data_IF_184541701729
#
_entry.id   IF_184541701729
#
_cell.length_a   1.000
_cell.length_b   1.000
_cell.length_c   1.000
_cell.angle_alpha   90.00
_cell.angle_beta   90.00
_cell.angle_gamma   90.00
#
_symmetry.space_group_name_H-M   'P 1'
#
loop_
_entity.id
_entity.type
_entity.pdbx_description
1 polymer ?
#
# COMPACT_ATOMS: atom_id res chain seq x y z
N UNK A 1 -15.22 65.28 24.51
CA UNK A 1 -15.07 65.70 23.01
C UNK A 1 -15.77 64.34 22.48
N UNK A 2 -17.14 64.70 21.70
CA UNK A 2 -18.22 63.82 21.47
C UNK A 2 -17.89 63.48 19.79
N UNK A 3 -17.70 62.58 18.97
CA UNK A 3 -17.81 62.58 17.57
C UNK A 3 -18.89 61.65 17.52
N UNK A 4 -19.77 61.89 16.54
CA UNK A 4 -20.70 61.23 15.69
C UNK A 4 -20.13 60.22 14.82
N UNK A 5 -20.72 59.01 14.94
CA UNK A 5 -20.26 57.90 13.73
C UNK A 5 -21.11 58.15 12.92
N UNK A 6 -20.75 58.11 12.00
CA UNK A 6 -21.99 58.33 10.57
C UNK A 6 -22.54 57.13 9.84
N UNK A 7 -24.15 57.56 9.50
CA UNK A 7 -24.61 56.57 9.10
C UNK A 7 -24.80 56.72 7.58
N UNK A 8 -24.12 54.81 7.42
CA UNK A 8 -24.85 54.50 5.66
C UNK A 8 -24.21 53.44 5.22
N UNK A 9 -24.87 52.00 4.61
CA UNK A 9 -26.04 51.48 3.97
C UNK A 9 -26.09 50.42 3.96
N UNK A 10 -26.89 49.74 4.19
CA UNK A 10 -27.60 48.72 3.84
C UNK A 10 -27.31 48.04 2.42
N UNK A 11 -27.00 46.79 2.27
CA UNK A 11 -27.54 46.43 0.70
C UNK A 11 -27.14 44.95 1.45
N UNK A 12 -28.69 43.90 0.99
CA UNK A 12 -29.12 42.77 1.11
C UNK A 12 -27.95 41.57 0.19
N UNK A 13 -27.83 40.70 0.11
CA UNK A 13 -28.64 39.15 0.53
C UNK A 13 -27.86 37.79 0.86
N UNK A 14 -28.50 37.43 1.62
CA UNK A 14 -29.40 36.02 1.75
C UNK A 14 -28.55 34.77 1.06
N UNK A 15 -28.08 33.77 1.58
CA UNK A 15 -28.11 32.06 1.73
C UNK A 15 -26.88 31.56 1.17
N UNK A 16 -26.56 30.05 1.41
CA UNK A 16 -27.10 29.11 2.57
C UNK A 16 -25.51 28.80 3.12
N UNK A 17 -25.52 27.97 4.57
CA UNK A 17 -25.19 26.53 4.66
C UNK A 17 -24.02 25.89 3.61
N UNK A 18 -22.45 26.43 3.68
CA UNK A 18 -21.85 25.54 2.81
C UNK A 18 -20.68 25.40 4.21
N UNK A 19 -21.01 25.45 5.29
CA UNK A 19 -20.17 25.01 6.43
C UNK A 19 -20.58 23.63 6.84
N UNK A 20 -21.28 22.39 5.39
CA UNK A 20 -21.46 21.56 6.50
C UNK A 20 -21.31 20.25 5.62
N UNK A 21 -20.19 19.78 6.33
CA UNK A 21 -20.01 18.05 6.05
C UNK A 21 -19.99 17.51 4.86
N UNK A 22 -18.87 18.00 4.04
CA UNK A 22 -18.53 16.88 3.21
C UNK A 22 -16.86 16.95 3.55
N UNK A 23 -16.54 16.48 5.18
CA UNK A 23 -15.41 15.92 5.23
C UNK A 23 -15.73 14.01 4.89
N UNK A 24 -15.73 14.63 3.28
CA UNK A 24 -15.05 13.18 2.81
C UNK A 24 -14.37 12.36 2.51
N UNK A 25 -13.37 11.85 3.59
CA UNK A 25 -13.01 10.90 4.11
C UNK A 25 -12.25 10.02 3.26
N UNK A 26 -12.03 10.14 1.61
CA UNK A 26 -11.48 9.26 1.11
C UNK A 26 -10.53 8.24 1.46
N UNK A 27 -10.97 7.26 2.21
CA UNK A 27 -10.39 5.98 2.42
C UNK A 27 -9.83 5.30 1.01
N UNK A 28 -8.60 6.14 0.53
CA UNK A 28 -8.01 5.54 -0.72
C UNK A 28 -8.18 4.12 -0.58
N UNK A 29 -8.49 2.73 -0.65
CA UNK A 29 -8.47 1.60 -0.80
C UNK A 29 -6.92 1.15 -0.87
N UNK A 30 -6.18 0.91 -0.02
CA UNK A 30 -4.75 0.17 -0.15
C UNK A 30 -4.93 -0.75 -1.29
N UNK A 31 -3.81 0.27 -2.34
CA UNK A 31 -3.64 -0.51 -3.56
C UNK A 31 -3.98 -2.19 -3.25
N UNK A 32 -4.87 -2.19 -4.31
CA UNK A 32 -5.96 -3.25 -4.58
C UNK A 32 -4.91 -4.48 -5.30
N UNK A 33 -3.48 -4.67 -4.63
CA UNK A 33 -2.44 -5.59 -5.24
C UNK A 33 -2.45 -6.69 -5.00
N UNK A 34 -2.06 -7.71 -6.12
CA UNK A 34 -2.40 -9.37 -6.18
C UNK A 34 -0.70 -9.66 -5.95
N UNK A 35 -0.17 -10.52 -4.77
CA UNK A 35 0.90 -11.08 -5.00
C UNK A 35 0.97 -12.56 -5.84
N UNK A 36 2.40 -12.90 -6.37
CA UNK A 36 2.40 -13.86 -6.79
C UNK A 36 4.23 -14.51 -6.00
N UNK A 37 4.30 -16.15 -6.45
CA UNK A 37 5.66 -15.97 -6.11
C UNK A 37 6.82 -16.51 -6.64
N UNK A 38 8.02 -16.47 -6.50
CA UNK A 38 9.42 -16.95 -7.71
C UNK A 38 9.17 -18.32 -7.72
N UNK A 39 9.13 -18.96 -9.10
CA UNK A 39 9.23 -20.25 -9.30
C UNK A 39 10.49 -20.87 -8.83
N UNK A 40 10.60 -22.47 -8.82
CA UNK A 40 12.16 -22.74 -8.00
C UNK A 40 13.39 -22.42 -8.81
N UNK A 41 13.10 -22.28 -10.17
CA UNK A 41 14.36 -21.82 -10.94
C UNK A 41 15.23 -20.86 -11.03
N UNK A 42 14.66 -19.73 -9.53
CA UNK A 42 14.83 -18.79 -9.21
C UNK A 42 15.90 -18.62 -8.07
N UNK A 43 15.94 -19.96 -7.58
CA UNK A 43 16.65 -20.51 -6.28
C UNK A 43 18.52 -19.72 -6.63
N UNK A 44 19.23 -18.89 -6.11
CA UNK A 44 20.80 -18.85 -6.50
C UNK A 44 20.76 -17.73 -7.20
N UNK A 45 19.95 -17.50 -8.24
CA UNK A 45 19.76 -15.87 -9.07
C UNK A 45 19.97 -14.71 -8.03
N UNK A 46 20.86 -14.11 -9.05
CA UNK A 46 21.27 -12.35 -7.99
C UNK A 46 20.20 -11.64 -8.13
N UNK A 47 19.46 -11.06 -7.09
CA UNK A 47 18.94 -10.08 -6.99
C UNK A 47 18.95 -8.53 -7.57
N UNK A 48 18.12 -7.32 -6.95
CA UNK A 48 19.02 -6.13 -7.48
C UNK A 48 19.78 -5.68 -6.08
N UNK A 49 19.05 -6.17 -4.93
CA UNK A 49 20.28 -6.06 -3.47
C UNK A 49 21.64 -6.82 -3.46
N UNK A 50 21.98 -6.94 -4.79
CA UNK A 50 23.30 -7.75 -5.18
C UNK A 50 23.44 -9.23 -4.28
N UNK A 51 22.51 -9.54 -3.42
CA UNK A 51 22.25 -10.88 -3.00
C UNK A 51 22.33 -12.13 -3.64
N UNK A 52 22.08 -13.31 -3.48
CA UNK A 52 21.63 -14.73 -4.10
C UNK A 52 19.92 -14.69 -3.53
N UNK A 53 19.34 -14.75 -4.11
CA UNK A 53 18.18 -15.43 -3.66
C UNK A 53 17.78 -16.59 -2.68
N UNK A 54 17.34 -16.77 -2.29
CA UNK A 54 17.44 -17.77 -1.16
C UNK A 54 15.15 -18.37 -0.75
N UNK A 55 14.59 -19.65 -1.20
CA UNK A 55 13.29 -19.23 -1.13
C UNK A 55 12.79 -19.20 0.02
N UNK A 56 13.85 -19.65 1.27
CA UNK A 56 13.77 -19.70 2.50
C UNK A 56 13.48 -18.46 3.32
N UNK A 57 13.68 -17.30 2.79
CA UNK A 57 14.14 -16.27 3.40
C UNK A 57 12.47 -15.48 3.20
N UNK A 58 11.98 -14.37 4.44
CA UNK A 58 10.97 -13.43 4.36
C UNK A 58 11.02 -12.10 3.24
N UNK A 59 11.01 -13.01 1.94
CA UNK A 59 11.53 -11.70 1.11
C UNK A 59 10.78 -11.45 0.09
N UNK A 60 10.64 -10.63 -0.56
CA UNK A 60 9.68 -10.10 -1.55
C UNK A 60 10.33 -9.02 -2.55
N UNK A 61 9.91 -9.27 -3.83
CA UNK A 61 10.19 -8.19 -5.39
C UNK A 61 8.98 -7.13 -5.77
N UNK A 62 9.08 -6.00 -5.64
CA UNK A 62 8.24 -4.71 -5.98
C UNK A 62 8.63 -3.84 -7.00
N UNK A 63 7.77 -3.40 -8.14
CA UNK A 63 8.44 -2.37 -8.80
C UNK A 63 9.26 -0.97 -8.42
N UNK A 64 8.38 -0.55 -7.26
CA UNK A 64 8.86 1.12 -7.22
C UNK A 64 8.98 1.14 -5.63
N UNK A 65 8.85 -0.04 -4.66
CA UNK A 65 9.43 0.61 -2.94
C UNK A 65 10.89 0.27 -3.02
N UNK A 66 11.64 1.12 -2.64
CA UNK A 66 13.21 0.72 -2.24
C UNK A 66 13.44 -0.27 -1.76
N UNK A 67 14.66 -0.60 -2.13
CA UNK A 67 15.15 -1.89 -1.68
C UNK A 67 15.75 -1.93 -0.11
N UNK A 68 15.45 -2.77 0.56
CA UNK A 68 16.01 -2.82 2.39
C UNK A 68 13.88 -2.51 3.01
N UNK A 69 12.80 -1.88 1.93
CA UNK A 69 11.71 -1.57 2.85
C UNK A 69 11.26 -2.78 3.29
N UNK A 70 10.75 -2.60 4.46
CA UNK A 70 9.89 -3.70 5.47
C UNK A 70 8.30 -3.50 4.83
N UNK A 71 7.25 -4.26 4.51
CA UNK A 71 6.05 -4.64 3.95
C UNK A 71 5.55 -5.71 4.71
N UNK A 72 3.91 -5.52 5.39
CA UNK A 72 3.31 -6.19 5.94
C UNK A 72 2.14 -6.58 4.57
N UNK A 73 1.90 -7.80 3.97
CA UNK A 73 1.27 -8.35 3.07
C UNK A 73 0.55 -9.48 3.57
N UNK A 74 -0.64 -8.90 3.52
CA UNK A 74 -2.44 -9.12 4.27
C UNK A 74 -2.72 -10.05 2.89
N UNK A 75 -3.50 -11.03 3.25
CA UNK A 75 -4.08 -11.65 2.17
C UNK A 75 -5.11 -11.49 2.68
N UNK A 76 -6.27 -11.02 1.38
CA UNK A 76 -7.59 -10.04 1.82
C UNK A 76 -8.60 -11.06 1.88
N UNK A 77 -8.43 -12.59 1.15
CA UNK A 77 -9.44 -13.71 1.53
C UNK A 77 -9.08 -14.80 2.80
N UNK A 78 -7.91 -14.76 3.55
CA UNK A 78 -7.71 -15.22 4.70
C UNK A 78 -7.33 -14.68 5.57
N UNK A 79 -7.24 -13.45 5.93
CA UNK A 79 -6.94 -12.26 6.53
C UNK A 79 -5.63 -12.91 7.08
N UNK A 80 -5.03 -14.07 6.76
CA UNK A 80 -3.57 -13.99 7.56
C UNK A 80 -2.52 -13.16 6.49
N UNK A 81 -1.46 -12.88 7.45
CA UNK A 81 -0.29 -11.48 7.31
C UNK A 81 1.12 -12.43 7.23
N UNK A 82 2.04 -11.80 6.52
CA UNK A 82 3.26 -11.90 6.49
C UNK A 82 4.15 -10.47 6.57
N UNK A 83 5.60 -10.45 7.11
CA UNK A 83 6.28 -9.35 6.61
C UNK A 83 7.14 -9.60 5.92
N UNK A 84 7.43 -8.54 4.71
CA UNK A 84 8.69 -9.31 4.03
C UNK A 84 9.49 -8.02 4.05
N UNK A 85 10.77 -8.03 3.50
CA UNK A 85 12.10 -7.34 3.11
C UNK A 85 11.33 -7.18 1.09
N UNK A 86 11.50 -5.86 0.98
CA UNK A 86 11.86 -5.69 -0.41
C UNK A 86 13.19 -6.26 -0.97
N UNK A 87 13.83 -6.81 -1.74
CA UNK A 87 14.97 -6.90 -2.19
C UNK A 87 15.05 -7.28 -3.64
N UNK A 88 14.64 -7.19 -4.32
CA UNK A 88 14.67 -7.39 -5.66
C UNK A 88 13.55 -6.61 -6.80
N UNK A 89 13.56 -6.59 -7.87
CA UNK A 89 12.72 -5.23 -8.79
C UNK A 89 11.54 -6.82 -9.74
N UNK A 90 10.67 -5.97 -9.71
CA UNK A 90 9.80 -7.09 -10.76
C UNK A 90 8.77 -5.83 -11.61
N UNK A 91 8.33 -6.27 -12.85
CA UNK A 91 7.49 -5.95 -13.47
C UNK A 91 6.13 -6.09 -12.81
N UNK A 92 5.78 -6.71 -12.02
CA UNK A 92 4.78 -7.47 -11.25
C UNK A 92 4.24 -6.23 -10.14
N UNK A 93 3.16 -6.88 -9.66
CA UNK A 93 3.25 -6.05 -8.38
C UNK A 93 3.56 -6.10 -6.93
N UNK A 94 3.71 -7.72 -7.04
CA UNK A 94 3.99 -8.25 -5.75
C UNK A 94 4.54 -9.51 -6.03
N UNK A 95 5.88 -9.78 -6.12
CA UNK A 95 6.61 -11.12 -5.82
C UNK A 95 7.19 -11.62 -4.65
N UNK A 96 6.54 -12.42 -3.95
CA UNK A 96 6.86 -13.09 -3.08
C UNK A 96 7.79 -14.43 -3.04
N UNK A 97 8.71 -14.50 -1.67
CA UNK A 97 9.44 -16.01 -1.82
C UNK A 97 8.89 -17.11 -1.44
N UNK A 98 8.95 -18.24 -1.77
CA UNK A 98 8.00 -19.42 -1.84
C UNK A 98 7.55 -19.14 -0.11
N UNK A 99 8.74 -19.26 0.72
CA UNK A 99 8.33 -19.23 2.12
C UNK A 99 7.17 -18.02 2.63
N UNK A 100 7.65 -16.82 2.44
CA UNK A 100 6.47 -15.52 2.01
C UNK A 100 4.94 -16.09 2.05
N UNK A 101 5.14 -16.76 0.57
CA UNK A 101 3.70 -17.11 -0.07
C UNK A 101 2.56 -18.41 0.57
N UNK A 102 4.03 -19.08 0.80
CA UNK A 102 3.31 -20.48 1.98
C UNK A 102 2.35 -20.13 3.39
N UNK A 103 3.18 -18.99 4.16
CA UNK A 103 2.46 -18.20 5.09
C UNK A 103 0.74 -17.54 4.81
N UNK A 104 0.59 -17.15 3.44
CA UNK A 104 -0.42 -16.21 3.55
C UNK A 104 -1.58 -17.10 2.60
N UNK A 105 -0.51 -18.04 1.48
CA UNK A 105 -1.70 -18.84 0.38
C UNK A 105 -1.21 -19.96 0.30
N UNK A 106 -2.22 -21.16 -0.58
CA UNK A 106 -1.86 -21.89 -0.97
C UNK A 106 -0.98 -21.92 -2.40
N UNK A 107 0.09 -22.74 -2.58
CA UNK A 107 0.83 -22.46 -3.85
C UNK A 107 0.32 -23.04 -4.48
N UNK A 108 -0.46 -23.88 -4.75
CA UNK A 108 -1.34 -24.73 -5.58
C UNK A 108 -2.02 -23.57 -6.82
N UNK A 109 -2.25 -21.90 -5.83
CA UNK A 109 -3.15 -21.21 -6.66
C UNK A 109 -1.83 -20.18 -7.44
N UNK A 110 -0.84 -20.11 -7.26
CA UNK A 110 -0.06 -19.50 -7.92
C UNK A 110 0.00 -17.56 -7.67
N UNK A 111 -1.44 -17.12 -7.57
CA UNK A 111 -1.66 -16.18 -7.41
C UNK A 111 -2.84 -15.81 -6.22
N UNK A 112 -2.17 -14.83 -5.37
CA UNK A 112 -3.88 -14.33 -3.87
C UNK A 112 -3.75 -12.65 -4.27
N UNK A 113 -5.06 -12.28 -3.87
CA UNK A 113 -5.38 -10.75 -3.47
C UNK A 113 -4.89 -10.51 -2.06
N UNK A 114 -4.10 -9.51 -2.19
CA UNK A 114 -3.21 -8.82 -1.17
C UNK A 114 -3.62 -7.39 -0.39
N UNK A 115 -3.60 -7.18 0.39
CA UNK A 115 -3.08 -5.52 0.97
C UNK A 115 -2.24 -5.77 1.54
N UNK A 116 -0.88 -4.25 1.02
CA UNK A 116 0.24 -4.02 1.37
C UNK A 116 0.43 -2.97 2.13
N UNK A 117 0.85 -2.60 3.45
CA UNK A 117 1.13 -1.90 4.26
C UNK A 117 2.73 -1.60 4.61
N UNK A 118 3.38 -0.73 4.56
CA UNK A 118 4.60 -0.10 4.51
C UNK A 118 4.52 -0.42 6.21
N UNK A 119 5.83 -0.78 6.79
CA UNK A 119 5.96 -0.74 8.28
C UNK A 119 7.61 -0.76 8.32
#
# INVERSE_FOLDING_TARGET
MTYSVCFRRQESLRIPIIAALISLTLSYPALAGSATYYGSSFHGKKMANGKRYNPNHMVAAHPSYPIGTRLRVTNRKTKRSVVVTVTDRCSCSLDLSRAAFRQIGNLKKGRVPVSVTRI
#
